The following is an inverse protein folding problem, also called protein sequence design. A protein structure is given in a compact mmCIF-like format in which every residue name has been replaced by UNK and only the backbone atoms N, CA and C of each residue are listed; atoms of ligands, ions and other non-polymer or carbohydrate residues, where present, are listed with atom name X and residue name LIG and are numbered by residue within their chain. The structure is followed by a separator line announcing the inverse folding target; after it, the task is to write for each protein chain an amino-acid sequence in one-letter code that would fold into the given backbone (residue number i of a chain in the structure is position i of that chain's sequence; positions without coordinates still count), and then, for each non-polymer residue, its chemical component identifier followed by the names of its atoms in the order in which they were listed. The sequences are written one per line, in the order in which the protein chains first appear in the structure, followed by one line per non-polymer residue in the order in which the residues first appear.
data_IF_895228480238
#
_entry.id   IF_895228480238
#
_cell.length_a   1.000
_cell.length_b   1.000
_cell.length_c   1.000
_cell.angle_alpha   90.00
_cell.angle_beta   90.00
_cell.angle_gamma   90.00
#
_symmetry.space_group_name_H-M   'P 1'
#
loop_
_entity.id
_entity.type
_entity.pdbx_description
1 polymer ?
#
# COMPACT_ATOMS: atom_id res chain seq x y z
N UNK A 1 -24.95 -25.92 -34.95
CA UNK A 1 -25.20 -24.94 -33.81
C UNK A 1 -23.61 -23.76 -33.50
N UNK A 2 -22.93 -24.26 -33.21
CA UNK A 2 -21.26 -23.95 -32.78
C UNK A 2 -20.78 -22.88 -34.25
N UNK A 3 -21.11 -23.70 -35.13
CA UNK A 3 -20.75 -22.62 -36.51
C UNK A 3 -21.46 -21.03 -36.73
N UNK A 4 -22.95 -20.97 -36.33
CA UNK A 4 -23.72 -20.15 -36.05
C UNK A 4 -23.08 -19.22 -34.80
N UNK A 5 -22.65 -19.61 -33.82
CA UNK A 5 -22.32 -18.70 -32.58
C UNK A 5 -20.91 -18.34 -33.08
N UNK A 6 -19.76 -19.33 -33.59
CA UNK A 6 -18.46 -18.92 -33.87
C UNK A 6 -18.86 -17.45 -34.59
N UNK A 7 -19.70 -17.82 -35.53
CA UNK A 7 -20.05 -16.40 -37.01
C UNK A 7 -20.38 -15.29 -36.47
N UNK A 8 -21.69 -15.41 -35.56
CA UNK A 8 -22.04 -14.44 -34.43
C UNK A 8 -20.77 -13.56 -33.91
N UNK A 9 -20.29 -14.38 -33.01
CA UNK A 9 -19.25 -13.67 -31.96
C UNK A 9 -17.74 -13.15 -33.34
N UNK A 10 -18.02 -13.57 -34.00
CA UNK A 10 -16.81 -13.09 -34.76
C UNK A 10 -17.62 -11.83 -35.74
N UNK A 11 -18.45 -11.66 -36.12
CA UNK A 11 -19.39 -10.56 -36.60
C UNK A 11 -19.27 -9.40 -35.51
N UNK A 12 -19.77 -10.03 -34.26
CA UNK A 12 -19.83 -8.98 -32.98
C UNK A 12 -18.39 -8.23 -32.79
N UNK A 13 -17.33 -9.46 -32.81
CA UNK A 13 -15.71 -8.87 -32.66
C UNK A 13 -15.15 -8.00 -33.43
N UNK A 14 -15.91 -8.39 -34.52
CA UNK A 14 -15.41 -7.19 -35.70
C UNK A 14 -16.32 -5.53 -36.08
N UNK A 15 -17.43 -5.86 -35.49
CA UNK A 15 -18.31 -4.82 -35.14
C UNK A 15 -17.17 -3.70 -33.89
N UNK A 16 -17.30 -4.27 -33.02
CA UNK A 16 -16.41 -3.84 -31.87
C UNK A 16 -15.17 -3.28 -32.02
N UNK A 17 -14.51 -4.02 -32.86
CA UNK A 17 -13.02 -3.50 -33.01
C UNK A 17 -13.14 -2.91 -34.10
N UNK A 18 -14.14 -2.36 -34.75
CA UNK A 18 -14.55 -1.04 -35.68
C UNK A 18 -14.87 0.07 -34.65
N UNK A 19 -15.92 0.07 -33.75
CA UNK A 19 -16.14 0.83 -32.71
C UNK A 19 -14.89 1.32 -32.39
N UNK A 20 -14.16 0.51 -31.50
CA UNK A 20 -12.94 0.99 -30.54
C UNK A 20 -11.81 1.52 -32.12
N UNK A 21 -11.67 1.52 -33.16
CA UNK A 21 -11.17 2.36 -34.08
C UNK A 21 -11.53 3.53 -34.60
N UNK A 22 -12.76 3.81 -33.83
CA UNK A 22 -12.78 4.78 -34.30
C UNK A 22 -13.22 5.38 -33.45
N UNK A 23 -13.41 5.56 -31.84
CA UNK A 23 -12.90 6.52 -30.36
C UNK A 23 -12.67 5.43 -29.78
N UNK A 24 -11.07 5.69 -29.71
CA UNK A 24 -9.44 5.20 -29.41
C UNK A 24 -9.70 5.70 -27.37
N UNK A 25 -10.41 6.89 -26.97
CA UNK A 25 -10.53 7.26 -25.81
C UNK A 25 -11.53 6.49 -25.27
N UNK A 26 -12.75 6.35 -26.06
CA UNK A 26 -14.01 5.25 -24.97
C UNK A 26 -13.39 3.73 -25.07
N UNK A 27 -12.26 3.05 -26.13
CA UNK A 27 -11.32 2.16 -25.55
C UNK A 27 -10.15 1.94 -24.67
N UNK A 28 -9.88 3.03 -24.18
CA UNK A 28 -8.80 3.47 -23.41
C UNK A 28 -9.75 3.33 -22.17
N UNK A 29 -10.83 3.52 -21.81
CA UNK A 29 -11.96 3.77 -20.61
C UNK A 29 -12.31 2.07 -20.62
N UNK A 30 -13.06 1.60 -21.18
CA UNK A 30 -13.21 0.83 -21.06
C UNK A 30 -12.24 -0.41 -21.08
N UNK A 31 -11.25 -0.28 -21.47
CA UNK A 31 -9.47 -1.15 -20.65
C UNK A 31 -9.82 -0.59 -19.39
N UNK A 32 -9.34 0.88 -19.19
CA UNK A 32 -9.42 0.69 -17.58
C UNK A 32 -10.33 0.47 -16.30
N UNK A 33 -11.71 0.15 -16.49
CA UNK A 33 -12.44 -0.40 -16.10
C UNK A 33 -12.66 -1.77 -16.01
N UNK A 34 -12.02 -2.31 -17.39
CA UNK A 34 -12.32 -3.69 -16.88
C UNK A 34 -11.02 -4.20 -16.35
N UNK A 35 -9.55 -3.19 -16.60
CA UNK A 35 -8.46 -3.74 -15.51
C UNK A 35 -8.66 -3.41 -14.46
N UNK A 36 -9.13 -2.59 -13.97
CA UNK A 36 -9.49 -2.02 -12.76
C UNK A 36 -10.61 -3.06 -11.84
N UNK A 37 -11.84 -4.19 -12.45
CA UNK A 37 -12.67 -4.38 -11.93
C UNK A 37 -11.87 -6.62 -12.11
N UNK A 38 -11.12 -6.28 -13.24
CA UNK A 38 -10.44 -7.80 -12.97
C UNK A 38 -9.05 -7.63 -11.51
N UNK A 39 -8.63 -6.52 -11.04
CA UNK A 39 -7.87 -6.44 -9.83
C UNK A 39 -8.43 -6.38 -8.95
N UNK A 40 -10.00 -6.22 -8.84
CA UNK A 40 -10.73 -6.18 -7.69
C UNK A 40 -10.90 -7.71 -7.69
N UNK A 41 -11.07 -8.35 -8.26
CA UNK A 41 -11.34 -9.67 -8.59
C UNK A 41 -10.46 -10.48 -7.77
N UNK A 42 -9.43 -10.09 -8.56
CA UNK A 42 -7.81 -10.55 -7.71
C UNK A 42 -7.57 -10.17 -6.10
N UNK A 43 -7.73 -8.78 -5.72
CA UNK A 43 -7.37 -8.75 -4.47
C UNK A 43 -8.70 -8.99 -3.94
N UNK A 44 -10.00 -9.02 -3.75
CA UNK A 44 -10.61 -9.80 -3.10
C UNK A 44 -10.94 -11.60 -3.17
N UNK A 45 -10.36 -12.29 -4.05
CA UNK A 45 -10.33 -13.27 -3.88
C UNK A 45 -11.81 -13.96 -4.82
N UNK A 46 -12.98 -13.00 -5.11
CA UNK A 46 -14.43 -13.26 -4.89
C UNK A 46 -14.68 -12.37 -6.23
N UNK A 47 -14.87 -13.03 -7.21
CA UNK A 47 -15.82 -12.43 -8.04
C UNK A 47 -17.22 -11.72 -7.53
N UNK A 48 -17.63 -12.70 -6.81
CA UNK A 48 -19.42 -11.60 -5.78
C UNK A 48 -19.25 -10.55 -5.21
N UNK A 49 -17.64 -11.06 -4.75
CA UNK A 49 -17.37 -9.83 -4.17
C UNK A 49 -16.58 -8.33 -4.16
N UNK A 50 -16.08 -9.03 -5.85
CA UNK A 50 -16.01 -7.50 -6.92
C UNK A 50 -17.21 -6.88 -7.24
N UNK A 51 -18.40 -7.58 -7.47
CA UNK A 51 -19.69 -6.86 -7.91
C UNK A 51 -19.92 -6.50 -6.41
N UNK A 52 -20.09 -7.27 -5.76
CA UNK A 52 -20.81 -6.56 -4.43
C UNK A 52 -20.04 -4.87 -4.24
N UNK A 53 -18.66 -4.73 -4.39
CA UNK A 53 -18.08 -3.80 -4.29
C UNK A 53 -18.48 -2.35 -5.36
N UNK A 54 -18.26 -2.69 -6.47
CA UNK A 54 -19.32 -2.51 -7.62
C UNK A 54 -20.38 -1.48 -7.75
N UNK A 55 -21.23 -2.07 -6.45
CA UNK A 55 -22.58 -1.76 -6.30
C UNK A 55 -22.56 -0.50 -4.76
N UNK A 56 -21.67 -1.53 -3.65
CA UNK A 56 -22.20 -0.72 -2.81
C UNK A 56 -21.06 0.73 -2.44
N UNK A 57 -19.80 0.37 -3.31
CA UNK A 57 -18.82 1.84 -3.70
C UNK A 57 -18.28 1.59 -4.37
N UNK A 58 -19.19 2.75 -4.87
CA UNK A 58 -18.97 2.85 -6.39
C UNK A 58 -17.72 3.87 -6.90
N UNK A 59 -18.07 4.74 -5.84
CA UNK A 59 -17.07 6.02 -5.95
C UNK A 59 -15.92 5.78 -5.74
N UNK A 60 -15.42 4.51 -5.19
CA UNK A 60 -13.81 4.18 -4.98
C UNK A 60 -13.45 2.91 -5.82
N UNK A 61 -14.42 2.25 -6.23
CA UNK A 61 -14.17 1.47 -8.02
C UNK A 61 -13.83 2.58 -9.19
N UNK A 62 -14.49 3.59 -8.86
CA UNK A 62 -14.26 4.61 -9.96
C UNK A 62 -12.97 5.54 -9.78
N UNK A 63 -12.44 5.82 -8.16
CA UNK A 63 -11.66 6.39 -7.96
C UNK A 63 -9.85 5.20 -8.57
N UNK A 64 -10.12 3.75 -8.34
CA UNK A 64 -9.49 2.84 -8.87
C UNK A 64 -9.31 3.06 -10.09
N UNK A 65 -10.01 2.69 -11.42
CA UNK A 65 -9.99 3.27 -12.27
C UNK A 65 -9.92 4.04 -13.30
N UNK A 66 -10.76 5.13 -12.17
CA UNK A 66 -9.88 6.31 -12.99
C UNK A 66 -8.40 7.28 -12.98
N UNK A 67 -8.07 6.54 -12.13
CA UNK A 67 -5.92 6.55 -11.99
C UNK A 67 -5.93 5.37 -12.84
N UNK A 68 -6.04 4.03 -13.09
CA UNK A 68 -5.71 3.31 -14.48
C UNK A 68 -5.72 4.16 -16.00
N UNK A 69 -7.13 4.84 -15.42
CA UNK A 69 -7.55 5.99 -17.09
C UNK A 69 -6.49 6.75 -17.35
N UNK A 70 -5.68 7.86 -16.35
CA UNK A 70 -4.96 8.65 -16.04
C UNK A 70 -3.79 8.04 -16.89
N UNK A 71 -3.31 7.11 -16.06
CA UNK A 71 -1.86 6.47 -16.80
C UNK A 71 -2.29 5.43 -17.99
N UNK A 72 -3.31 4.96 -18.78
CA UNK A 72 -3.46 4.53 -19.94
C UNK A 72 -3.62 5.64 -20.58
N UNK A 73 -4.11 7.10 -20.82
CA UNK A 73 -4.64 8.05 -21.44
C UNK A 73 -3.07 8.28 -22.38
N UNK A 74 -2.22 8.44 -21.74
CA UNK A 74 -1.14 8.81 -22.67
C UNK A 74 -0.21 7.93 -23.58
N UNK A 75 -1.23 6.68 -23.67
CA UNK A 75 -1.02 5.64 -24.94
C UNK A 75 -1.42 6.18 -26.21
N UNK A 76 -2.36 7.09 -25.80
CA UNK A 76 -2.77 7.74 -27.49
C UNK A 76 -2.31 8.44 -28.14
N UNK A 77 -0.65 8.96 -27.37
CA UNK A 77 0.28 9.77 -28.34
C UNK A 77 0.74 8.95 -28.94
N UNK A 78 0.91 7.48 -28.81
CA UNK A 78 2.03 6.59 -29.50
C UNK A 78 0.93 6.52 -30.60
N UNK A 79 1.76 6.59 -31.95
CA UNK A 79 1.42 6.15 -33.45
C UNK A 79 1.17 4.19 -33.17
N UNK A 80 1.61 3.49 -32.30
CA UNK A 80 1.00 2.04 -31.39
C UNK A 80 0.37 2.14 -30.08
N UNK A 81 -0.61 2.79 -30.00
CA UNK A 81 -1.45 2.96 -29.04
C UNK A 81 -1.97 1.88 -28.74
N UNK A 82 -2.57 1.14 -29.39
CA UNK A 82 -3.14 -0.25 -29.00
C UNK A 82 -2.09 -1.03 -28.28
N UNK A 83 -0.98 -1.19 -28.69
CA UNK A 83 -0.06 -1.90 -28.26
C UNK A 83 0.64 -1.45 -26.76
N UNK A 84 0.90 0.28 -26.89
CA UNK A 84 1.23 0.61 -25.84
C UNK A 84 0.17 0.47 -24.38
N UNK A 85 -1.57 0.62 -24.80
CA UNK A 85 -2.34 0.26 -24.07
C UNK A 85 -2.22 -0.77 -23.67
N UNK A 86 -2.23 -1.68 -23.99
CA UNK A 86 -1.78 -3.57 -23.53
C UNK A 86 -0.58 -3.79 -22.49
N UNK A 87 0.20 -3.24 -23.13
CA UNK A 87 0.90 -3.20 -22.04
C UNK A 87 0.78 -2.34 -21.04
N UNK A 88 0.37 -1.19 -20.50
CA UNK A 88 0.02 -0.56 -19.68
C UNK A 88 -0.60 -1.04 -19.03
N UNK A 89 -1.66 -2.09 -19.71
CA UNK A 89 -2.90 -3.21 -18.82
C UNK A 89 -2.30 -3.60 -18.41
N UNK A 90 -1.69 -4.45 -19.22
CA UNK A 90 -0.59 -5.89 -18.75
C UNK A 90 0.71 -5.32 -17.02
N UNK A 91 0.91 -4.42 -16.88
CA UNK A 91 1.47 -4.32 -15.83
C UNK A 91 0.71 -3.82 -14.81
N UNK A 92 -0.55 -2.85 -14.82
CA UNK A 92 -1.45 -2.89 -13.54
C UNK A 92 -2.18 -4.34 -13.66
N UNK A 93 -2.09 -5.53 -14.75
CA UNK A 93 -3.22 -6.77 -14.18
C UNK A 93 -1.98 -7.84 -13.45
N UNK A 94 -0.69 -7.46 -13.53
CA UNK A 94 0.94 -8.19 -13.33
C UNK A 94 0.84 -7.55 -12.10
N UNK A 95 0.71 -6.09 -11.41
CA UNK A 95 0.23 -5.49 -10.14
C UNK A 95 -0.99 -6.78 -9.08
N UNK A 96 -2.24 -6.27 -9.67
CA UNK A 96 -2.97 -6.83 -9.03
C UNK A 96 -2.89 -8.59 -8.98
N UNK A 97 -2.14 -9.41 -9.68
CA UNK A 97 -1.66 -11.08 -9.78
C UNK A 97 -0.27 -11.02 -8.74
N UNK A 98 -0.04 -10.15 -8.56
CA UNK A 98 1.46 -9.96 -7.85
C UNK A 98 0.91 -9.83 -6.01
N UNK A 99 -0.15 -8.56 -6.30
CA UNK A 99 -1.07 -8.62 -4.23
C UNK A 99 -1.49 -10.28 -4.49
N UNK A 100 -2.36 -10.96 -5.31
CA UNK A 100 -3.16 -11.75 -5.60
C UNK A 100 -1.95 -12.90 -4.70
N UNK A 101 -1.01 -12.82 -5.31
CA UNK A 101 -0.28 -13.94 -4.91
C UNK A 101 0.34 -13.89 -3.47
N UNK A 102 0.74 -12.53 -3.32
CA UNK A 102 1.53 -11.80 -2.12
C UNK A 102 0.92 -12.44 -1.26
N UNK A 103 -0.53 -11.87 -0.95
CA UNK A 103 -2.01 -12.48 -0.11
C UNK A 103 -1.83 -13.91 0.32
N UNK A 104 -1.81 -14.63 -0.62
CA UNK A 104 -1.79 -16.03 -0.37
C UNK A 104 -0.97 -16.76 0.42
N UNK A 105 0.31 -16.04 0.44
CA UNK A 105 1.46 -16.66 1.60
C UNK A 105 1.36 -15.52 2.74
N UNK A 106 0.81 -14.14 2.61
CA UNK A 106 0.94 -13.01 3.72
C UNK A 106 -0.22 -12.47 3.97
N UNK A 107 -0.73 -12.40 4.93
CA UNK A 107 -2.66 -11.45 5.40
C UNK A 107 -2.60 -10.27 5.00
N UNK A 108 -0.82 -9.19 4.53
CA UNK A 108 -1.20 -7.75 4.12
C UNK A 108 -1.16 -7.85 2.59
N UNK A 109 -2.00 -6.61 1.82
CA UNK A 109 -1.69 -6.49 0.76
C UNK A 109 -0.19 -6.82 0.22
N UNK A 110 0.45 -6.39 -1.29
CA UNK A 110 1.40 -5.96 -1.98
C UNK A 110 1.39 -4.61 -1.95
N UNK A 111 2.37 -3.55 -1.66
CA UNK A 111 2.28 -2.33 -1.75
C UNK A 111 3.59 -1.65 -2.03
N UNK A 112 3.76 -0.24 -2.06
CA UNK A 112 4.92 0.21 -2.82
C UNK A 112 6.44 -0.45 -1.81
N UNK A 113 6.10 -0.76 -0.60
CA UNK A 113 6.97 -0.66 0.37
C UNK A 113 7.63 -2.37 0.35
N UNK A 114 7.11 -3.18 -0.68
CA UNK A 114 7.55 -4.25 -0.91
C UNK A 114 8.49 -4.02 -2.24
N UNK A 115 8.30 -3.37 -3.30
CA UNK A 115 8.58 -2.63 -4.41
C UNK A 115 9.93 -2.42 -3.78
N UNK A 116 9.86 -0.84 -2.91
CA UNK A 116 11.74 -0.53 -2.18
C UNK A 116 12.28 -1.47 -1.78
N UNK A 117 11.83 -2.48 -0.99
CA UNK A 117 12.40 -3.96 -0.46
C UNK A 117 12.99 -4.68 -1.72
N UNK A 118 13.00 -4.96 -2.25
CA UNK A 118 13.02 -5.22 -3.36
C UNK A 118 14.60 -5.99 -3.61
N UNK A 119 15.35 -4.96 -3.52
CA UNK A 119 17.12 -4.79 -2.88
C UNK A 119 17.30 -5.93 -2.10
N UNK A 120 16.77 -6.15 -0.88
CA UNK A 120 17.05 -6.67 0.04
C UNK A 120 16.89 -8.17 -0.24
N UNK A 121 15.47 -8.55 -1.18
CA UNK A 121 15.80 -9.93 -1.69
C UNK A 121 16.76 -10.11 -2.19
N UNK A 122 17.64 -9.79 -3.67
CA UNK A 122 18.46 -10.20 -4.45
C UNK A 122 19.48 -11.05 -3.54
N UNK A 123 19.73 -10.55 -2.25
CA UNK A 123 21.30 -11.69 -1.91
C UNK A 123 20.47 -12.94 -1.75
N UNK A 124 19.49 -13.00 -1.04
CA UNK A 124 18.39 -14.42 -0.48
C UNK A 124 18.40 -14.76 -2.07
N UNK A 125 17.86 -14.21 -2.98
CA UNK A 125 17.33 -14.92 -3.61
C UNK A 125 18.66 -15.80 -4.65
N UNK A 126 20.18 -15.39 -4.42
CA UNK A 126 21.26 -15.87 -4.71
C UNK A 126 21.50 -17.65 -3.79
N UNK A 127 21.04 -17.64 -2.78
CA UNK A 127 20.94 -18.63 -2.02
C UNK A 127 20.15 -20.19 -2.39
N UNK A 128 18.95 -19.19 -2.47
CA UNK A 128 17.72 -20.46 -3.00
C UNK A 128 17.73 -20.68 -4.45
N UNK A 129 18.06 -19.75 -5.80
CA UNK A 129 18.35 -20.36 -6.86
C UNK A 129 19.38 -20.93 -7.43
N UNK A 130 19.47 -22.13 -7.67
CA UNK A 130 20.71 -22.58 -8.57
C UNK A 130 21.15 -21.98 -9.88
N UNK A 131 22.55 -22.14 -10.46
CA UNK A 131 22.68 -21.72 -11.27
C UNK A 131 21.72 -22.37 -12.35
N UNK A 132 21.13 -23.61 -12.84
CA UNK A 132 20.02 -23.36 -13.60
C UNK A 132 18.29 -22.40 -13.96
N UNK A 133 18.27 -22.19 -12.34
CA UNK A 133 17.41 -21.26 -11.85
C UNK A 133 17.39 -20.14 -12.99
N UNK A 134 18.59 -19.78 -12.09
CA UNK A 134 19.05 -18.18 -12.66
C UNK A 134 18.90 -18.23 -14.67
N UNK A 135 19.43 -19.26 -14.74
CA UNK A 135 19.59 -19.43 -16.69
C UNK A 135 17.94 -19.40 -16.80
N UNK A 136 17.37 -20.23 -16.31
CA UNK A 136 15.75 -20.23 -16.45
C UNK A 136 15.48 -19.01 -16.56
N UNK A 137 15.75 -18.14 -15.35
CA UNK A 137 14.53 -17.06 -15.14
C UNK A 137 15.55 -16.17 -16.26
N UNK A 138 16.77 -16.08 -16.86
CA UNK A 138 16.94 -15.18 -17.82
C UNK A 138 16.69 -15.31 -19.20
N UNK A 139 16.62 -16.71 -19.65
CA UNK A 139 15.71 -16.81 -20.80
C UNK A 139 14.41 -16.86 -20.96
N UNK A 140 13.70 -16.91 -19.79
CA UNK A 140 12.12 -16.23 -19.76
C UNK A 140 12.10 -15.09 -19.96
N UNK A 141 13.23 -14.22 -18.93
CA UNK A 141 12.60 -12.44 -19.52
C UNK A 141 13.31 -12.43 -21.06
N UNK A 142 14.24 -12.72 -21.75
CA UNK A 142 14.71 -12.89 -22.81
C UNK A 142 13.28 -13.40 -23.79
N UNK A 143 12.81 -14.37 -23.71
CA UNK A 143 11.90 -14.77 -24.51
C UNK A 143 10.62 -13.83 -24.00
N UNK A 144 10.48 -12.97 -22.80
CA UNK A 144 8.81 -12.35 -23.09
C UNK A 144 9.72 -10.71 -23.52
N UNK A 145 10.48 -10.08 -23.50
CA UNK A 145 10.96 -8.97 -24.35
C UNK A 145 11.52 -9.16 -25.44
N UNK A 146 11.44 -10.56 -26.68
CA UNK A 146 11.03 -10.92 -27.91
C UNK A 146 9.90 -11.17 -28.44
N UNK A 147 9.34 -11.53 -27.28
CA UNK A 147 7.46 -11.51 -27.72
C UNK A 147 6.90 -10.07 -27.96
N UNK A 148 7.48 -9.52 -27.15
CA UNK A 148 7.10 -8.06 -26.23
C UNK A 148 7.49 -7.10 -28.01
N UNK A 149 9.14 -7.34 -28.35
CA UNK A 149 9.29 -6.73 -29.47
C UNK A 149 8.47 -6.99 -30.86
N UNK A 150 8.08 -8.39 -30.90
CA UNK A 150 7.38 -9.21 -32.07
C UNK A 150 6.20 -8.27 -32.16
N UNK A 151 5.01 -8.24 -31.20
CA UNK A 151 3.91 -7.63 -31.00
C UNK A 151 4.12 -6.38 -31.28
N UNK A 152 4.72 -5.66 -30.64
CA UNK A 152 5.42 -4.66 -31.06
C UNK A 152 5.44 -3.65 -32.82
N UNK A 153 6.38 -5.04 -33.26
CA UNK A 153 6.70 -4.95 -34.62
C UNK A 153 5.09 -5.04 -35.27
N UNK A 154 4.40 -5.68 -35.40
CA UNK A 154 3.49 -6.41 -35.71
C UNK A 154 1.77 -5.25 -35.35
N UNK A 155 2.36 -4.55 -34.79
CA UNK A 155 1.40 -3.76 -34.25
C UNK A 155 0.98 -2.44 -35.74
N UNK A 156 0.07 -2.24 -35.76
CA UNK A 156 -0.76 -1.35 -37.10
C UNK A 156 -0.51 0.33 -36.24
N UNK A 157 0.21 0.66 -37.34
CA UNK A 157 0.34 2.38 -37.05
C UNK A 157 -0.63 3.04 -37.68
N UNK A 158 -1.10 3.91 -36.14
CA UNK A 158 -2.46 4.80 -36.58
C UNK A 158 -1.77 6.19 -36.65
N UNK A 159 -2.42 7.18 -37.17
CA UNK A 159 -2.46 8.76 -37.32
C UNK A 159 -2.70 9.15 -35.87
N UNK A 160 -1.46 9.99 -34.92
CA UNK A 160 -1.90 10.20 -34.20
C UNK A 160 -2.34 11.40 -33.94
N UNK A 161 -3.69 11.83 -33.34
CA UNK A 161 -4.44 13.69 -33.16
C UNK A 161 -4.44 13.98 -32.12
N UNK A 162 -2.87 14.53 -32.57
CA UNK A 162 -2.21 14.98 -30.57
C UNK A 162 -3.57 15.91 -30.22
N UNK A 163 -3.88 16.92 -30.29
CA UNK A 163 -5.22 17.41 -29.91
C UNK A 163 -5.90 17.03 -29.13
N UNK A 164 -6.76 15.66 -29.73
CA UNK A 164 -7.77 14.88 -29.15
C UNK A 164 -6.92 13.62 -27.88
N UNK A 165 -5.76 13.36 -28.52
CA UNK A 165 -5.10 12.52 -27.38
C UNK A 165 -4.94 13.66 -25.88
N UNK A 166 -4.14 14.89 -26.52
CA UNK A 166 -4.52 15.76 -24.96
C UNK A 166 -5.85 15.80 -24.52
N UNK A 167 -6.93 16.38 -24.63
CA UNK A 167 -8.37 16.57 -24.53
C UNK A 167 -8.64 14.97 -23.87
N UNK A 168 -8.35 14.05 -24.48
CA UNK A 168 -8.57 13.01 -23.30
C UNK A 168 -7.81 12.79 -22.28
N UNK A 169 -6.24 12.89 -22.27
CA UNK A 169 -5.73 12.86 -21.13
C UNK A 169 -6.25 13.94 -20.11
N UNK A 170 -6.64 15.16 -20.45
CA UNK A 170 -6.63 16.28 -19.73
C UNK A 170 -8.34 16.04 -18.88
N UNK A 171 -9.09 15.41 -19.92
CA UNK A 171 -10.15 14.97 -19.33
C UNK A 171 -10.44 13.78 -17.93
N UNK A 172 -9.26 13.05 -18.81
CA UNK A 172 -8.40 11.95 -17.99
C UNK A 172 -8.09 12.44 -16.36
N UNK A 173 -7.45 13.29 -16.27
CA UNK A 173 -6.87 13.64 -15.19
C UNK A 173 -8.04 14.92 -14.22
N UNK A 174 -9.10 15.62 -14.89
CA UNK A 174 -9.94 16.49 -14.37
C UNK A 174 -10.88 15.03 -14.11
N UNK A 175 -11.42 14.41 -14.79
CA UNK A 175 -12.13 12.77 -13.95
C UNK A 175 -11.53 12.63 -13.07
N UNK A 176 -10.18 12.00 -12.69
CA UNK A 176 -9.51 11.68 -11.76
C UNK A 176 -9.94 12.47 -10.56
N UNK A 177 -9.33 13.93 -10.51
CA UNK A 177 -9.57 14.94 -9.74
C UNK A 177 -10.88 15.31 -9.01
N UNK A 178 -11.82 15.22 -9.85
CA UNK A 178 -13.24 15.12 -9.24
C UNK A 178 -13.48 13.81 -8.54
N UNK A 179 -13.09 12.50 -9.18
CA UNK A 179 -13.58 11.50 -8.03
C UNK A 179 -12.80 11.61 -6.82
N UNK A 180 -11.91 11.91 -6.64
CA UNK A 180 -10.72 11.53 -5.83
C UNK A 180 -11.00 12.96 -4.44
N UNK A 181 -11.34 13.92 -5.31
CA UNK A 181 -11.96 15.49 -4.58
C UNK A 181 -13.20 14.40 -3.97
N UNK A 182 -14.11 14.05 -4.36
CA UNK A 182 -15.69 13.51 -4.21
C UNK A 182 -15.36 12.34 -2.63
N UNK A 183 -14.43 11.59 -3.20
CA UNK A 183 -14.14 10.58 -2.09
C UNK A 183 -13.81 11.26 -0.59
N UNK A 184 -12.58 12.61 -0.84
CA UNK A 184 -12.06 13.17 0.26
C UNK A 184 -13.48 14.13 0.67
N UNK A 185 -14.31 14.85 0.12
CA UNK A 185 -15.35 15.76 0.28
C UNK A 185 -16.44 14.96 1.12
N UNK A 186 -16.43 13.74 0.64
CA UNK A 186 -17.49 12.62 1.60
C UNK A 186 -17.17 11.79 2.55
N UNK A 187 -15.65 12.32 3.03
CA UNK A 187 -15.54 11.36 4.68
C UNK A 187 -14.58 9.72 4.17
N UNK A 188 -14.86 9.36 2.70
CA UNK A 188 -14.82 8.35 2.12
C UNK A 188 -13.54 7.70 2.20
N UNK A 189 -12.16 8.90 2.30
CA UNK A 189 -10.87 8.92 2.29
C UNK A 189 -10.63 9.07 3.77
N UNK A 190 -9.93 8.19 4.60
CA UNK A 190 -9.08 8.51 5.59
C UNK A 190 -8.26 10.00 5.72
N UNK A 191 -7.90 10.77 6.80
CA UNK A 191 -7.02 11.58 6.58
C UNK A 191 -5.41 11.51 6.81
N UNK A 192 -5.36 10.12 7.25
CA UNK A 192 -4.38 9.38 7.18
C UNK A 192 -4.55 7.86 6.58
N UNK A 193 -3.60 7.26 6.37
CA UNK A 193 -3.41 5.44 5.95
C UNK A 193 -3.43 4.89 6.88
N UNK A 194 -4.34 4.50 7.77
CA UNK A 194 -4.41 3.61 8.55
C UNK A 194 -3.35 2.42 8.51
N UNK A 195 -3.03 1.67 9.86
CA UNK A 195 -1.91 1.11 10.25
C UNK A 195 -2.58 -0.46 9.39
N UNK A 196 -3.58 -0.63 9.63
CA UNK A 196 -4.17 -1.90 9.01
C UNK A 196 -4.40 -1.91 7.42
N UNK A 197 -3.10 -2.50 7.14
CA UNK A 197 -3.44 -2.17 5.60
C UNK A 197 -4.25 -3.18 4.82
N UNK A 198 -4.45 -4.37 5.29
CA UNK A 198 -5.29 -5.17 4.55
C UNK A 198 -7.05 -5.05 4.73
N UNK A 199 -7.46 -4.30 5.78
CA UNK A 199 -8.71 -3.58 5.98
C UNK A 199 -8.66 -2.26 4.77
N UNK A 200 -7.80 -1.24 4.87
CA UNK A 200 -7.87 -0.31 3.96
C UNK A 200 -7.66 -0.75 2.54
N UNK A 201 -7.23 -1.80 2.13
CA UNK A 201 -6.91 -1.97 0.91
C UNK A 201 -8.72 -2.69 0.53
N UNK A 202 -8.84 -3.52 1.24
CA UNK A 202 -10.25 -4.26 1.14
C UNK A 202 -11.21 -3.14 1.23
N UNK A 203 -11.01 -1.86 1.67
CA UNK A 203 -12.07 -0.64 1.83
C UNK A 203 -11.74 0.24 0.52
N UNK A 204 -11.04 0.49 0.23
CA UNK A 204 -10.19 1.64 -0.89
C UNK A 204 -10.26 1.51 -2.07
N UNK A 205 -9.74 -0.22 -2.31
CA UNK A 205 -9.37 -0.61 -3.41
C UNK A 205 -7.97 -1.05 -3.77
N UNK A 206 -7.59 -1.93 -4.46
CA UNK A 206 -5.96 -2.39 -4.65
C UNK A 206 -5.23 -0.93 -5.35
N UNK A 207 -5.72 -0.75 -6.36
CA UNK A 207 -5.04 0.49 -7.22
C UNK A 207 -4.92 1.72 -6.85
N UNK A 208 -5.60 2.24 -6.13
CA UNK A 208 -5.70 3.30 -5.36
C UNK A 208 -4.63 2.95 -4.42
N UNK A 209 -5.04 2.21 -3.39
CA UNK A 209 -4.06 2.13 -2.29
C UNK A 209 -2.55 1.66 -2.50
N UNK A 210 -2.56 0.92 -3.84
CA UNK A 210 -1.05 0.83 -4.21
C UNK A 210 -0.19 2.23 -4.92
N UNK A 211 -0.83 3.01 -5.51
CA UNK A 211 -0.33 4.28 -6.16
C UNK A 211 -0.21 5.21 -4.97
N UNK A 212 -1.30 5.76 -4.11
CA UNK A 212 -1.67 6.48 -2.94
C UNK A 212 0.09 6.08 -2.13
N UNK A 213 -0.03 4.90 -1.33
CA UNK A 213 1.29 4.68 -0.75
C UNK A 213 2.91 4.68 -1.84
N UNK A 214 2.70 5.45 -2.80
CA UNK A 214 4.27 5.97 -3.42
C UNK A 214 4.05 7.12 -3.21
N UNK A 215 2.75 8.14 -3.12
CA UNK A 215 2.87 9.79 -3.30
C UNK A 215 3.07 10.02 -1.65
N UNK A 216 2.23 8.93 -0.72
CA UNK A 216 2.31 9.20 0.73
C UNK A 216 3.53 7.84 1.33
N UNK A 217 4.29 9.30 1.69
CA UNK A 217 5.80 8.19 2.20
C UNK A 217 5.73 8.48 3.91
N UNK A 218 4.88 9.19 4.59
CA UNK A 218 4.65 9.57 5.69
C UNK A 218 5.30 10.57 6.22
N UNK A 219 5.95 11.05 7.41
CA UNK A 219 6.13 12.45 7.64
C UNK A 219 6.84 13.27 6.77
N UNK A 220 6.40 14.60 6.22
CA UNK A 220 6.45 15.09 5.53
C UNK A 220 7.38 16.07 6.57
N UNK A 221 8.72 17.19 6.08
CA UNK A 221 9.42 17.80 6.99
C UNK A 221 8.93 18.53 7.48
N UNK A 222 8.77 18.99 8.99
CA UNK A 222 7.83 20.22 8.95
C UNK A 222 8.22 21.57 9.12
N UNK A 223 7.38 22.48 8.38
CA UNK A 223 7.70 24.13 8.10
C UNK A 223 8.59 24.59 9.14
N UNK A 224 9.45 24.76 8.99
CA UNK A 224 10.58 25.33 10.50
C UNK A 224 11.30 24.85 11.12
N UNK A 225 11.58 23.07 10.39
CA UNK A 225 12.53 22.42 10.88
C UNK A 225 13.84 22.55 10.28
N UNK A 226 14.21 23.94 9.49
CA UNK A 226 15.61 24.38 9.21
C UNK A 226 16.41 24.97 10.27
N UNK A 227 15.71 25.83 11.31
CA UNK A 227 16.12 26.25 12.34
C UNK A 227 17.25 25.48 13.10
N UNK A 228 18.03 25.74 13.76
CA UNK A 228 19.12 24.79 14.61
C UNK A 228 18.76 23.94 14.92
N UNK A 229 18.81 22.53 15.06
CA UNK A 229 17.95 21.53 15.27
C UNK A 229 18.13 21.23 17.04
N UNK A 230 19.11 22.22 17.76
CA UNK A 230 19.70 22.65 18.98
C UNK A 230 18.58 23.67 19.88
N UNK A 231 17.80 24.52 18.80
CA UNK A 231 16.85 25.69 19.29
C UNK A 231 15.46 24.89 19.39
N UNK A 232 14.87 23.75 18.85
CA UNK A 232 14.02 22.80 18.97
C UNK A 232 14.20 21.58 20.20
N UNK A 233 15.17 21.48 20.42
CA UNK A 233 15.58 20.02 21.68
C UNK A 233 15.58 21.22 23.08
N UNK A 234 16.34 22.37 22.42
CA UNK A 234 16.23 23.55 24.00
C UNK A 234 14.70 23.82 24.45
N UNK A 235 13.82 23.70 23.30
CA UNK A 235 12.52 24.30 23.75
C UNK A 235 11.75 22.96 24.52
N UNK A 236 11.96 21.72 23.75
CA UNK A 236 11.20 20.87 24.36
C UNK A 236 12.03 20.52 25.81
N UNK A 237 12.95 20.62 26.14
CA UNK A 237 13.64 20.66 27.26
C UNK A 237 13.65 21.08 28.13
N UNK A 238 12.66 22.55 27.81
CA UNK A 238 12.72 23.51 28.98
C UNK A 238 11.51 23.72 29.12
N UNK A 239 10.65 22.77 28.57
CA UNK A 239 8.92 22.78 28.87
C UNK A 239 8.75 21.46 29.89
N UNK A 240 9.92 20.42 30.12
CA UNK A 240 9.71 19.42 31.15
C UNK A 240 10.12 20.28 31.79
N UNK A 241 8.82 20.49 32.90
CA UNK A 241 8.90 20.78 34.85
C UNK A 241 9.84 19.75 35.37
N UNK A 242 11.25 20.68 35.49
CA UNK A 242 12.36 20.30 35.89
C UNK A 242 11.82 20.15 37.75
N UNK A 243 10.85 18.97 38.13
CA UNK A 243 11.21 18.25 39.23
C UNK A 243 12.12 16.97 39.58
N UNK A 244 13.08 17.26 38.88
CA UNK A 244 14.25 16.53 39.54
C UNK A 244 14.32 17.14 41.30
N UNK A 245 14.01 16.66 42.38
CA UNK A 245 14.38 17.44 43.37
C UNK A 245 16.06 17.34 43.67
N UNK A 246 16.60 18.51 44.07
CA UNK A 246 17.82 19.12 43.91
C UNK A 246 18.81 19.39 43.27
N UNK A 247 19.10 20.47 42.48
CA UNK A 247 20.33 21.01 41.81
C UNK A 247 20.34 22.53 41.99
N UNK A 248 20.89 23.40 42.68
CA UNK A 248 20.99 24.62 42.90
C UNK A 248 22.58 24.80 42.59
N UNK A 249 23.05 25.64 41.53
CA UNK A 249 24.35 26.07 40.99
C UNK A 249 25.19 25.55 40.37
N UNK A 250 25.91 26.16 39.24
CA UNK A 250 26.72 26.22 38.87
C UNK A 250 28.04 25.21 38.95
N UNK A 251 28.56 24.36 38.55
CA UNK A 251 29.64 24.13 37.66
C UNK A 251 30.01 22.89 36.85
N UNK A 252 30.70 23.20 35.71
CA UNK A 252 30.91 22.30 34.87
C UNK A 252 31.98 21.30 35.95
N UNK A 253 31.12 19.56 35.95
CA UNK A 253 31.43 18.24 36.15
C UNK A 253 30.58 17.58 35.79
N UNK A 254 31.16 16.18 34.83
CA UNK A 254 30.22 15.16 34.50
C UNK A 254 29.62 14.71 35.40
N UNK A 255 28.29 14.48 35.74
CA UNK A 255 27.89 14.12 36.84
C UNK A 255 28.08 11.99 36.24
N UNK A 256 29.09 11.81 37.23
CA UNK A 256 28.93 10.46 37.27
C UNK A 256 27.92 9.77 37.78
N UNK A 257 27.39 8.86 37.29
CA UNK A 257 25.64 8.13 37.60
C UNK A 257 26.12 7.39 39.03
N UNK A 258 25.89 7.85 40.49
CA UNK A 258 26.29 7.37 41.39
C UNK A 258 25.14 6.39 41.86
N UNK A 259 24.21 6.61 41.48
CA UNK A 259 23.40 5.61 41.83
C UNK A 259 23.37 4.14 40.84
N UNK A 260 23.00 2.96 41.42
CA UNK A 260 22.92 1.54 40.41
C UNK A 260 21.97 1.75 40.27
N UNK A 261 21.74 1.83 39.02
CA UNK A 261 20.89 1.96 38.00
C UNK A 261 19.94 0.69 38.35
N UNK A 262 18.35 0.71 38.11
CA UNK A 262 17.84 -0.89 38.38
C UNK A 262 17.93 -1.41 36.70
N UNK A 263 17.63 -2.51 36.50
CA UNK A 263 17.99 -3.55 35.54
C UNK A 263 16.34 -3.45 34.97
N UNK A 264 15.84 -3.06 34.06
CA UNK A 264 14.63 -3.15 33.22
C UNK A 264 14.39 -4.31 32.35
N UNK A 265 13.19 -5.04 32.71
CA UNK A 265 12.90 -6.25 32.04
C UNK A 265 11.74 -5.48 30.67
N UNK A 266 12.10 -5.76 30.20
CA UNK A 266 10.46 -5.76 28.54
C UNK A 266 10.21 -6.92 28.44
N UNK A 267 8.72 -7.12 28.82
CA UNK A 267 8.29 -8.83 28.44
C UNK A 267 6.98 -8.18 27.58
N UNK A 268 6.77 -8.99 25.62
CA UNK A 268 6.40 -8.65 25.53
C UNK A 268 5.73 -9.77 25.10
N UNK A 269 4.04 -9.71 25.14
CA UNK A 269 3.73 -11.85 25.14
C UNK A 269 2.56 -11.06 23.82
N UNK A 270 2.87 -12.25 22.69
CA UNK A 270 2.22 -11.72 21.78
C UNK A 270 0.77 -12.71 21.60
N UNK A 271 0.18 -11.58 20.77
CA UNK A 271 -1.04 -11.58 20.71
C UNK A 271 -1.97 -11.88 22.03
N UNK A 272 -1.69 -11.17 23.26
CA UNK A 272 -2.01 -11.31 24.45
C UNK A 272 -2.79 -10.20 24.73
N UNK A 273 -4.16 -10.36 24.92
CA UNK A 273 -4.98 -9.02 25.74
C UNK A 273 -5.90 -9.60 26.50
N UNK A 274 -6.70 -9.07 27.91
CA UNK A 274 -7.22 -9.66 28.44
C UNK A 274 -8.72 -10.14 28.09
N UNK A 275 -9.11 -11.10 28.27
CA UNK A 275 -10.11 -11.72 27.91
C UNK A 275 -11.48 -11.05 28.67
N UNK A 276 -11.48 -10.39 29.56
CA UNK A 276 -12.01 -9.93 30.74
C UNK A 276 -12.96 -9.42 30.05
N UNK A 277 -12.43 -8.05 29.28
CA UNK A 277 -12.88 -6.87 28.43
C UNK A 277 -13.98 -7.87 27.53
N UNK A 278 -14.29 -8.96 27.23
CA UNK A 278 -14.77 -9.34 26.13
C UNK A 278 -16.31 -9.63 26.75
N UNK A 279 -17.33 -8.84 25.72
CA UNK A 279 -18.42 -8.26 25.87
C UNK A 279 -19.42 -9.83 25.39
N UNK A 280 -19.90 -10.68 26.24
CA UNK A 280 -21.28 -11.32 25.56
C UNK A 280 -20.57 -12.58 25.95
N UNK A 281 -19.46 -13.06 26.81
CA UNK A 281 -18.93 -14.15 27.19
C UNK A 281 -18.80 -14.21 28.56
N UNK A 282 -19.17 -15.60 29.34
CA UNK A 282 -18.89 -15.46 30.85
C UNK A 282 -17.92 -16.70 30.63
N UNK A 283 -16.70 -16.50 31.57
CA UNK A 283 -15.93 -17.78 31.81
C UNK A 283 -16.17 -18.43 32.98
N UNK A 284 -15.90 -19.76 33.42
CA UNK A 284 -16.19 -20.82 34.43
C UNK A 284 -15.00 -20.23 35.43
N UNK A 285 -13.51 -19.57 35.09
CA UNK A 285 -12.89 -19.33 36.11
C UNK A 285 -12.27 -17.94 35.24
N UNK A 286 -11.16 -16.75 35.96
CA UNK A 286 -10.38 -16.32 35.55
C UNK A 286 -8.92 -16.68 34.48
N UNK A 287 -9.49 -16.62 33.46
CA UNK A 287 -8.79 -16.48 32.01
C UNK A 287 -7.33 -16.09 32.44
N UNK A 288 -7.26 -15.33 32.95
CA UNK A 288 -5.87 -14.77 33.30
C UNK A 288 -5.65 -14.36 34.73
N UNK A 289 -5.45 -15.28 35.53
CA UNK A 289 -5.25 -15.18 37.27
C UNK A 289 -3.66 -14.29 37.80
N UNK A 290 -2.67 -14.75 36.96
CA UNK A 290 -1.33 -14.26 37.08
C UNK A 290 -1.05 -12.84 36.69
N UNK A 291 -1.62 -12.41 35.43
CA UNK A 291 -1.58 -10.86 34.76
C UNK A 291 -3.10 -10.32 35.86
N UNK A 292 -4.43 -11.03 36.45
CA UNK A 292 -5.07 -10.01 37.15
C UNK A 292 -4.28 -9.83 38.45
N UNK A 293 -3.47 -10.64 39.02
CA UNK A 293 -2.87 -10.61 40.64
C UNK A 293 -1.82 -9.35 40.43
N UNK A 294 -1.33 -9.00 39.11
CA UNK A 294 -0.25 -8.12 38.70
C UNK A 294 -0.72 -7.15 39.09
N UNK A 295 -1.96 -6.84 37.96
CA UNK A 295 -2.95 -5.63 37.61
C UNK A 295 -3.14 -4.79 39.30
N UNK A 296 -3.44 -6.31 40.35
CA UNK A 296 -3.74 -5.35 41.84
C UNK A 296 -2.73 -4.76 42.21
N UNK A 297 -1.58 -5.95 42.53
CA UNK A 297 0.02 -5.18 43.31
C UNK A 297 0.91 -4.22 42.34
N UNK A 298 0.60 -3.89 41.04
CA UNK A 298 1.17 -3.23 40.59
C UNK A 298 0.70 -2.06 39.88
N UNK A 299 1.31 -0.91 39.03
CA UNK A 299 0.69 0.03 38.45
C UNK A 299 -0.02 -0.65 36.77
N UNK A 300 -0.90 -0.21 36.58
CA UNK A 300 -1.78 -0.67 35.35
C UNK A 300 -2.40 0.71 34.38
N UNK A 301 -2.43 -0.15 33.33
CA UNK A 301 -3.20 1.17 32.23
C UNK A 301 -3.37 0.12 31.10
N UNK A 302 -4.58 1.14 29.78
CA UNK A 302 -4.31 0.36 28.93
C UNK A 302 -3.65 1.22 27.74
N UNK A 303 -3.11 -0.03 27.28
CA UNK A 303 -2.17 0.51 25.75
C UNK A 303 -3.42 0.47 24.59
N UNK A 304 -3.43 1.43 23.77
CA UNK A 304 -3.95 1.44 22.46
C UNK A 304 -2.57 0.69 21.80
N UNK A 305 -2.86 -0.49 20.93
CA UNK A 305 -1.77 -1.04 19.85
C UNK A 305 -2.69 -0.41 18.63
N UNK A 306 -1.58 -0.54 17.31
CA UNK A 306 -1.90 -0.23 16.48
C UNK A 306 -2.65 -1.28 15.65
N UNK A 307 -2.10 -2.53 15.94
CA UNK A 307 -2.49 -3.75 15.33
C UNK A 307 -3.25 -4.60 16.03
N UNK A 308 -4.07 -5.31 14.83
CA UNK A 308 -4.98 -6.66 15.13
C UNK A 308 -4.51 -7.45 14.40
N UNK A 309 -4.58 -9.08 14.98
CA UNK A 309 -3.91 -10.33 14.34
C UNK A 309 -2.57 -10.22 13.73
N UNK A 310 -1.43 -9.50 14.44
CA UNK A 310 -0.06 -9.61 14.00
C UNK A 310 0.61 -8.34 13.63
N UNK A 311 1.58 -8.19 13.32
CA UNK A 311 2.70 -7.14 13.79
C UNK A 311 2.85 -6.38 15.02
N UNK A 312 3.46 -6.98 16.16
CA UNK A 312 3.78 -7.13 16.81
C UNK A 312 5.38 -6.15 17.36
N UNK A 313 6.05 -6.34 15.88
CA UNK A 313 7.21 -5.51 15.61
C UNK A 313 6.63 -4.03 15.60
N UNK A 314 5.62 -3.67 15.22
CA UNK A 314 4.85 -2.17 15.24
C UNK A 314 5.09 -1.26 16.78
N UNK A 315 4.13 -2.22 17.68
CA UNK A 315 3.97 -2.31 18.87
C UNK A 315 5.11 -2.16 19.89
N UNK A 316 6.36 -3.35 19.34
CA UNK A 316 7.74 -3.25 19.69
C UNK A 316 8.39 -1.95 19.35
N UNK A 317 8.20 -1.35 18.51
CA UNK A 317 9.08 -0.02 18.02
C UNK A 317 8.32 0.86 18.56
N UNK A 318 7.28 1.06 18.55
CA UNK A 318 6.50 2.65 19.76
C UNK A 318 6.84 2.44 20.94
N UNK A 319 6.82 1.34 21.74
CA UNK A 319 7.47 1.44 22.92
C UNK A 319 8.26 1.73 23.29
N UNK A 320 9.47 0.84 22.56
CA UNK A 320 11.11 1.50 22.82
C UNK A 320 11.41 2.74 22.22
N UNK A 321 10.89 3.36 21.06
CA UNK A 321 11.43 4.84 20.52
C UNK A 321 10.53 5.33 20.75
N UNK A 322 9.40 5.54 21.72
CA UNK A 322 7.83 6.46 21.71
C UNK A 322 7.67 6.88 20.42
N UNK A 323 8.18 6.37 19.35
CA UNK A 323 7.62 7.44 18.21
C UNK A 323 6.32 6.31 17.55
N UNK A 324 5.53 6.93 17.15
CA UNK A 324 3.95 6.10 16.32
C UNK A 324 4.59 6.04 14.92
N UNK A 325 3.80 4.80 15.24
CA UNK A 325 4.01 4.21 13.40
C UNK A 325 3.22 4.66 12.68
N UNK A 326 1.78 5.27 12.94
CA UNK A 326 0.99 6.24 12.30
C UNK A 326 1.36 7.16 11.93
N UNK A 327 2.64 7.89 11.78
CA UNK A 327 3.49 9.22 11.38
C UNK A 327 4.81 8.17 10.34
N UNK A 328 4.77 7.24 9.92
CA UNK A 328 5.60 6.31 9.35
C UNK A 328 4.78 6.37 7.86
N UNK A 329 5.67 6.09 6.72
CA UNK A 329 4.48 5.83 5.63
C UNK A 329 3.31 4.21 5.65
N UNK A 330 2.36 4.22 4.47
CA UNK A 330 1.65 3.28 4.93
C UNK A 330 2.25 2.11 4.56
N UNK A 331 2.09 0.76 5.42
CA UNK A 331 3.27 -0.62 4.77
C UNK A 331 4.42 -0.30 5.51
N UNK A 332 5.08 0.58 6.58
CA UNK A 332 6.13 0.65 6.54
C UNK A 332 6.62 -0.35 7.56
N UNK A 333 7.66 -0.80 7.74
CA UNK A 333 8.64 -1.29 9.38
C UNK A 333 9.48 -0.48 9.73
N UNK A 334 9.45 0.15 10.29
CA UNK A 334 10.96 1.24 10.61
C UNK A 334 12.15 0.32 10.83
N UNK A 335 11.87 -1.12 11.64
CA UNK A 335 12.98 -2.20 11.70
C UNK A 335 13.63 -1.62 10.24
N UNK A 336 13.19 -1.84 9.67
CA UNK A 336 13.76 -2.59 7.79
C UNK A 336 14.01 -1.20 7.37
N UNK A 337 13.47 -0.22 7.45
CA UNK A 337 13.43 1.09 6.53
C UNK A 337 14.38 1.93 7.24
N UNK A 338 14.17 2.52 8.37
CA UNK A 338 14.64 3.66 9.15
C UNK A 338 15.90 2.93 9.76
N UNK A 339 15.49 2.15 10.46
CA UNK A 339 16.69 1.42 11.69
C UNK A 339 17.15 0.62 10.98
N UNK A 340 17.99 0.70 9.69
CA UNK A 340 18.76 -0.28 9.10
C UNK A 340 20.18 -0.63 9.54
N UNK A 341 20.63 0.49 10.38
CA UNK A 341 22.12 0.75 10.75
C UNK A 341 21.90 1.08 12.36
N UNK A 342 22.25 -0.62 12.96
CA UNK A 342 22.75 -0.61 14.37
C UNK A 342 23.94 -1.43 14.39
#
# INVERSE_FOLDING_TARGET
MLKKIKEKLMCAGGKARRFFSAHPAAAVLISALSVAFVNEILSRRSFIGAVVFLFTKPHLFLCSAAVIFVFASPALFSRRWRFTLTVISSVFLLLGITDFVVRCFRQTPFSWIDVALVRSVFPILAVYLSVFGVIALAVLLVALAVLIFIRRSKAKKTPVNVRYSAVTTVSALAAAAAVIGICYGTGSFPGRFPNQLSDTYRDYGFTYCFLAGIVDRGISKPSGYDNDFRDVISDIISDEPTETPGSDTTDSAPHQPTEQLPNIIFVQLESFFDPSYLKGFSFSENPTPVFSELKKNYSHGRLRVPTYGGGTANTEFEVLTGMRICDFGPSEYPYQTVLQQG
#
